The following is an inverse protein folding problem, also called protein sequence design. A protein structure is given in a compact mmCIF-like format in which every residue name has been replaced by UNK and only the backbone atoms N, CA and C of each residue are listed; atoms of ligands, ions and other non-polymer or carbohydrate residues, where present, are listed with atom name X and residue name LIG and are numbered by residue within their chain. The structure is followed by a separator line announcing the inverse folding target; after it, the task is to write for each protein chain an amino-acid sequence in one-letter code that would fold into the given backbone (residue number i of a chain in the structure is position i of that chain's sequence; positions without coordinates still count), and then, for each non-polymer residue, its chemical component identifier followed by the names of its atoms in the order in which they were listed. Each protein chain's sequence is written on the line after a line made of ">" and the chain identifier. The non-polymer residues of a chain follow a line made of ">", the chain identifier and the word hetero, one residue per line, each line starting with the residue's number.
data_IF_304350113798
#
_entry.id   IF_304350113798
#
_cell.length_a   1.000
_cell.length_b   1.000
_cell.length_c   1.000
_cell.angle_alpha   90.00
_cell.angle_beta   90.00
_cell.angle_gamma   90.00
#
_symmetry.space_group_name_H-M   'P 1'
#
loop_
_entity.id
_entity.type
_entity.pdbx_description
1 polymer ?
#
# COMPACT_ATOMS: atom_id res chain seq x y z
N UNK A 1 31.83 -0.01 8.45
CA UNK A 1 30.89 0.33 7.29
C UNK A 1 29.78 -0.42 7.67
N UNK A 2 28.53 -0.32 7.10
CA UNK A 2 27.48 -0.95 6.85
C UNK A 2 26.50 -1.44 5.25
N UNK A 3 26.48 -1.66 5.10
CA UNK A 3 25.89 -2.18 3.71
C UNK A 3 24.51 -2.44 3.74
N UNK A 4 23.37 -1.80 3.33
CA UNK A 4 21.98 -1.92 3.19
C UNK A 4 21.49 -2.36 2.02
N UNK A 5 20.46 -3.23 1.68
CA UNK A 5 19.70 -3.28 0.17
C UNK A 5 18.64 -2.28 0.71
N UNK A 6 18.27 -2.23 -0.53
CA UNK A 6 17.04 -1.14 -0.79
C UNK A 6 16.19 -2.51 -1.59
N UNK A 7 15.16 -1.87 -1.15
CA UNK A 7 14.17 -3.37 -1.61
C UNK A 7 12.62 -2.19 -1.82
N UNK A 8 12.28 -2.94 -3.79
CA UNK A 8 11.22 -1.77 -4.25
C UNK A 8 10.32 -2.95 -3.83
N UNK A 9 10.61 -3.89 -3.65
CA UNK A 9 9.57 -5.61 -4.17
C UNK A 9 8.87 -5.34 -5.48
N UNK A 10 9.61 -5.41 -6.70
CA UNK A 10 9.22 -5.09 -7.79
C UNK A 10 7.50 -6.09 -8.22
N UNK A 11 6.63 -5.60 -8.75
CA UNK A 11 5.74 -5.97 -9.11
C UNK A 11 5.31 -6.00 -10.07
N UNK A 12 6.19 -6.66 -11.25
CA UNK A 12 6.26 -6.51 -12.95
C UNK A 12 5.08 -7.03 -13.72
N UNK A 13 5.29 -6.47 -14.89
CA UNK A 13 4.12 -6.33 -15.91
C UNK A 13 4.76 -8.53 -15.72
N UNK A 14 3.23 -9.05 -16.59
CA UNK A 14 3.21 -10.59 -16.90
C UNK A 14 3.08 -11.40 -15.40
N UNK A 15 3.42 -10.92 -13.95
CA UNK A 15 3.52 -11.37 -12.74
C UNK A 15 2.36 -11.30 -12.23
N UNK A 16 2.05 -12.25 -10.87
CA UNK A 16 1.42 -11.84 -10.12
C UNK A 16 1.79 -11.48 -9.03
N UNK A 17 0.82 -10.94 -8.15
CA UNK A 17 1.27 -10.08 -6.82
C UNK A 17 2.01 -11.59 -5.64
N UNK A 18 1.60 -12.65 -5.93
CA UNK A 18 1.98 -13.46 -5.51
C UNK A 18 3.10 -14.12 -5.39
N UNK A 19 3.50 -14.08 -6.71
CA UNK A 19 5.48 -14.03 -7.05
C UNK A 19 5.94 -13.09 -6.89
N UNK A 20 5.85 -11.87 -6.93
CA UNK A 20 6.08 -10.75 -6.11
C UNK A 20 6.08 -10.49 -4.52
N UNK A 21 5.24 -11.00 -3.45
CA UNK A 21 5.82 -11.71 -2.44
C UNK A 21 7.13 -12.37 -2.47
N UNK A 22 6.54 -13.81 -2.89
CA UNK A 22 7.49 -14.58 -2.78
C UNK A 22 8.97 -14.25 -3.22
N UNK A 23 9.23 -13.81 -4.12
CA UNK A 23 10.79 -12.96 -4.39
C UNK A 23 11.59 -12.31 -3.57
N UNK A 24 10.06 -11.27 -2.70
CA UNK A 24 10.96 -10.03 -2.10
C UNK A 24 10.93 -11.59 -1.08
N UNK A 25 10.50 -11.93 -0.24
CA UNK A 25 11.49 -12.54 0.73
C UNK A 25 12.19 -13.34 0.65
N UNK A 26 12.42 -13.73 -0.48
CA UNK A 26 13.26 -14.86 -0.97
C UNK A 26 14.81 -13.31 -0.63
N UNK A 27 14.61 -12.19 -1.32
CA UNK A 27 15.27 -11.45 -1.51
C UNK A 27 15.99 -10.94 -0.39
N UNK A 28 14.63 -11.15 0.86
CA UNK A 28 15.15 -10.44 1.96
C UNK A 28 16.07 -11.52 3.18
N UNK A 29 15.91 -12.83 2.79
CA UNK A 29 16.48 -14.19 3.40
C UNK A 29 18.00 -14.33 2.21
N UNK A 30 17.68 -14.05 1.38
CA UNK A 30 19.52 -13.70 0.59
C UNK A 30 20.12 -13.09 0.76
N UNK A 31 19.62 -11.60 1.29
CA UNK A 31 20.40 -10.79 2.04
C UNK A 31 21.20 -10.81 3.55
N UNK A 32 20.29 -11.79 3.93
CA UNK A 32 21.17 -11.69 5.39
C UNK A 32 22.51 -13.26 4.76
N UNK A 33 22.04 -14.32 3.82
CA UNK A 33 22.96 -14.80 3.82
C UNK A 33 24.59 -14.40 3.11
N UNK A 34 24.05 -13.08 2.47
CA UNK A 34 24.76 -12.42 1.88
C UNK A 34 25.55 -11.47 2.55
N UNK A 35 25.59 -11.31 3.75
CA UNK A 35 26.06 -10.48 4.66
C UNK A 35 25.70 -9.18 4.63
N UNK A 36 24.38 -8.94 4.19
CA UNK A 36 23.82 -7.08 4.53
C UNK A 36 23.71 -7.41 5.69
N UNK A 37 23.77 -5.75 6.11
CA UNK A 37 23.48 -5.60 7.47
C UNK A 37 21.99 -5.02 7.64
N UNK A 38 21.80 -4.91 6.40
CA UNK A 38 20.07 -4.55 6.40
C UNK A 38 19.61 -4.32 5.86
N UNK A 39 18.17 -4.36 5.01
CA UNK A 39 17.05 -4.37 4.24
C UNK A 39 16.09 -3.28 4.58
N UNK A 40 16.13 -2.67 3.89
CA UNK A 40 15.04 -1.25 3.60
C UNK A 40 14.20 -1.13 2.47
N UNK A 41 12.25 -0.77 3.26
CA UNK A 41 11.27 -1.07 2.31
C UNK A 41 10.91 0.42 2.24
N UNK A 42 10.39 0.36 0.60
CA UNK A 42 9.86 1.96 0.62
C UNK A 42 8.22 1.52 0.55
N UNK A 43 7.81 2.50 1.40
CA UNK A 43 6.05 2.53 1.03
C UNK A 43 5.30 2.74 -0.23
N UNK A 44 4.99 2.14 -1.03
CA UNK A 44 4.19 2.30 -2.48
C UNK A 44 2.47 2.11 -2.20
N UNK A 45 1.93 2.85 -2.48
CA UNK A 45 0.54 2.42 -2.63
C UNK A 45 0.23 2.82 -4.14
N UNK A 46 -1.17 2.16 -4.55
CA UNK A 46 -1.86 1.79 -6.07
C UNK A 46 -0.74 2.33 -7.20
N UNK A 47 0.10 0.99 -7.03
CA UNK A 47 1.22 0.48 -7.71
C UNK A 47 1.58 -0.31 -8.73
N UNK A 48 0.55 -0.48 -9.56
CA UNK A 48 0.36 -1.30 -10.43
C UNK A 48 1.25 -1.33 -11.27
N UNK A 49 2.20 -2.46 -12.16
CA UNK A 49 2.73 -2.38 -13.68
C UNK A 49 2.38 -1.19 -14.67
N UNK A 50 1.08 -1.37 -14.85
CA UNK A 50 0.23 -0.11 -15.99
C UNK A 50 -0.08 0.92 -15.64
N UNK A 51 0.27 1.18 -13.93
CA UNK A 51 0.47 2.62 -13.22
C UNK A 51 0.62 3.93 -14.47
N UNK A 52 2.03 3.69 -15.09
CA UNK A 52 3.29 4.35 -15.56
C UNK A 52 3.51 5.64 -14.57
N UNK A 53 3.21 5.36 -13.44
CA UNK A 53 3.15 7.16 -12.32
C UNK A 53 4.08 6.58 -11.27
N UNK A 54 4.00 5.30 -10.95
CA UNK A 54 4.96 5.11 -10.01
C UNK A 54 5.97 3.96 -10.61
N UNK A 55 7.26 3.56 -9.29
CA UNK A 55 7.75 2.29 -9.68
C UNK A 55 6.65 1.08 -9.02
N UNK A 56 6.35 0.00 -9.64
CA UNK A 56 5.60 -0.96 -9.12
C UNK A 56 6.00 -1.62 -7.89
N UNK A 57 5.06 -1.84 -7.20
CA UNK A 57 5.55 -2.69 -5.82
C UNK A 57 3.92 -3.53 -4.79
N UNK A 58 4.46 -4.08 -4.37
CA UNK A 58 3.69 -4.92 -3.57
C UNK A 58 3.73 -4.36 -2.03
N UNK A 59 4.22 -3.59 -1.56
CA UNK A 59 5.01 -2.77 -0.15
C UNK A 59 4.07 -1.37 0.07
N UNK A 60 2.83 -1.98 0.33
CA UNK A 60 1.96 -0.83 0.67
C UNK A 60 1.29 -0.83 2.22
N UNK A 61 2.20 -1.69 3.31
CA UNK A 61 2.32 -1.94 4.61
C UNK A 61 3.53 -2.16 4.89
N UNK A 62 5.12 -1.20 4.71
CA UNK A 62 5.93 -1.55 5.24
C UNK A 62 6.50 -2.26 6.58
N UNK A 63 5.36 -1.65 7.81
CA UNK A 63 5.28 -2.39 9.15
C UNK A 63 5.37 -4.03 8.98
N UNK A 64 3.83 -4.38 8.17
CA UNK A 64 3.50 -5.51 8.22
C UNK A 64 4.59 -6.48 7.43
N UNK A 65 5.07 -6.26 6.41
CA UNK A 65 6.02 -6.87 5.58
C UNK A 65 7.50 -7.00 6.15
N UNK A 66 7.75 -5.90 6.92
CA UNK A 66 8.99 -5.72 8.08
C UNK A 66 8.83 -6.68 9.01
N UNK A 67 7.43 -6.86 9.63
CA UNK A 67 7.23 -8.23 10.17
C UNK A 67 7.54 -9.60 9.94
N UNK A 68 7.06 -9.99 8.68
CA UNK A 68 6.70 -11.22 7.97
C UNK A 68 8.82 -11.22 7.25
N UNK A 69 9.89 -10.39 7.17
CA UNK A 69 10.92 -10.88 6.91
C UNK A 69 11.63 -10.71 8.24
N UNK A 70 11.02 -9.90 9.51
CA UNK A 70 11.69 -10.94 10.21
C UNK A 70 11.15 -11.57 11.00
N UNK A 71 10.33 -12.59 10.91
CA UNK A 71 10.02 -13.67 11.15
C UNK A 71 10.67 -15.05 10.22
N UNK A 72 11.46 -14.10 9.17
CA UNK A 72 12.00 -15.44 8.61
C UNK A 72 13.59 -15.01 8.15
N UNK A 73 14.12 -14.14 8.95
CA UNK A 73 15.05 -13.84 9.04
C UNK A 73 15.68 -14.02 10.26
N UNK A 74 17.15 -14.68 10.93
CA UNK A 74 17.34 -14.05 12.19
C UNK A 74 18.16 -13.27 12.80
N UNK A 75 19.14 -12.46 11.85
CA UNK A 75 20.47 -11.29 12.31
C UNK A 75 20.19 -10.08 11.76
N UNK A 76 19.56 -9.97 10.12
CA UNK A 76 19.27 -8.68 9.53
C UNK A 76 18.63 -7.98 9.95
N UNK A 77 18.74 -6.50 9.70
CA UNK A 77 17.90 -5.48 10.21
C UNK A 77 17.21 -4.75 9.38
N UNK A 78 15.96 -5.21 9.31
CA UNK A 78 14.83 -4.81 8.75
C UNK A 78 14.37 -3.31 9.23
N UNK A 79 14.36 -2.50 8.20
CA UNK A 79 13.67 -0.93 8.30
C UNK A 79 13.26 -0.05 7.20
N UNK A 80 12.54 0.81 7.00
CA UNK A 80 11.80 1.24 6.11
C UNK A 80 12.52 2.51 5.37
N UNK A 81 12.53 3.34 4.05
CA UNK A 81 13.50 3.91 3.48
C UNK A 81 12.60 4.19 2.34
N UNK A 82 11.42 4.72 2.47
CA UNK A 82 10.01 5.81 3.36
C UNK A 82 8.78 5.14 3.97
N UNK A 83 8.66 5.14 5.25
CA UNK A 83 7.28 5.32 5.55
C UNK A 83 6.44 6.29 5.59
N UNK A 84 5.58 6.57 4.67
CA UNK A 84 4.64 7.91 4.20
C UNK A 84 3.70 7.79 5.76
N UNK A 85 4.29 8.42 6.84
CA UNK A 85 3.55 8.93 7.92
C UNK A 85 2.37 9.52 8.02
N UNK A 86 1.97 10.40 6.75
CA UNK A 86 0.50 10.86 7.14
C UNK A 86 -0.80 9.93 6.91
N UNK A 87 0.00 8.80 6.09
CA UNK A 87 -1.34 7.52 5.63
C UNK A 87 -1.61 6.29 7.06
N UNK A 88 -0.31 6.45 8.25
CA UNK A 88 -0.72 5.36 9.01
C UNK A 88 -1.29 6.22 10.37
N UNK A 89 -1.47 5.26 11.18
CA UNK A 89 -2.20 5.48 12.38
C UNK A 89 -1.51 6.56 13.39
N UNK A 90 -2.07 8.08 13.50
CA UNK A 90 -1.34 9.33 14.20
C UNK A 90 -1.37 8.48 15.61
N UNK A 91 -0.10 8.87 16.81
CA UNK A 91 -0.14 8.46 18.10
C UNK A 91 -1.31 10.04 18.57
N UNK A 92 -1.25 9.43 19.85
CA UNK A 92 -2.72 10.10 20.56
C UNK A 92 -2.81 11.44 20.21
N UNK A 93 -2.02 12.36 19.58
CA UNK A 93 -1.61 13.51 19.43
C UNK A 93 -1.56 13.92 18.31
N UNK A 94 -2.03 13.05 16.94
CA UNK A 94 -1.73 13.49 15.49
C UNK A 94 -3.18 13.49 15.20
N UNK A 95 -3.69 14.73 14.96
CA UNK A 95 -5.18 15.00 14.48
C UNK A 95 -5.29 14.10 13.21
N UNK A 96 -6.42 13.64 13.07
CA UNK A 96 -6.77 12.68 12.14
C UNK A 96 -6.32 12.39 10.99
N UNK A 97 -5.83 11.57 10.18
CA UNK A 97 -5.90 11.52 8.62
C UNK A 97 -7.15 11.81 8.10
N UNK A 98 -7.18 12.82 7.92
CA UNK A 98 -8.74 13.29 7.07
C UNK A 98 -8.47 12.94 5.33
N UNK A 99 -8.96 12.43 4.88
CA UNK A 99 -8.89 11.79 3.94
C UNK A 99 -9.13 13.19 3.11
N UNK A 100 -8.17 14.06 2.69
CA UNK A 100 -8.38 15.46 2.37
C UNK A 100 -9.13 15.08 0.49
N UNK A 101 -10.12 14.55 0.46
CA UNK A 101 -10.70 14.51 -0.97
C UNK A 101 -10.14 15.02 -1.94
N UNK A 102 -9.28 14.47 -2.84
CA UNK A 102 -8.18 15.71 -3.87
C UNK A 102 -9.56 15.49 -5.03
N UNK A 103 -10.23 16.34 -4.70
CA UNK A 103 -10.84 17.26 -6.24
C UNK A 103 -9.84 17.42 -7.02
N UNK A 104 -9.72 16.16 -8.11
CA UNK A 104 -9.77 16.19 -9.26
C UNK A 104 -10.38 17.71 -9.94
N UNK A 105 -10.20 18.29 -11.08
CA UNK A 105 -11.19 18.93 -11.27
C UNK A 105 -11.38 18.65 -12.31
N UNK A 106 -12.88 18.13 -11.91
CA UNK A 106 -14.03 17.54 -13.45
C UNK A 106 -13.81 18.36 -14.63
N UNK A 107 -13.04 18.14 -15.80
CA UNK A 107 -13.28 18.74 -16.78
C UNK A 107 -14.85 18.50 -17.35
N UNK A 108 -15.18 19.38 -17.81
CA UNK A 108 -17.39 19.57 -17.81
C UNK A 108 -17.30 18.85 -19.63
N UNK A 109 -17.37 17.42 -19.73
CA UNK A 109 -18.38 17.29 -20.63
C UNK A 109 -19.32 17.44 -21.26
N UNK A 110 -19.73 17.29 -22.07
CA UNK A 110 -20.79 18.76 -22.68
C UNK A 110 -22.05 17.51 -22.34
N UNK A 111 -22.79 17.76 -21.58
CA UNK A 111 -24.71 18.06 -21.81
C UNK A 111 -24.92 16.32 -21.41
N UNK A 112 -25.12 16.49 -19.76
CA UNK A 112 -26.63 15.64 -19.62
C UNK A 112 -27.05 16.48 -18.24
N UNK A 113 -28.25 16.71 -18.56
CA UNK A 113 -29.51 17.46 -18.19
C UNK A 113 -29.60 16.80 -16.44
N UNK A 114 -29.33 17.18 -15.35
CA UNK A 114 -29.06 16.53 -14.44
C UNK A 114 -30.76 16.92 -13.68
N UNK A 115 -31.97 15.59 -14.04
CA UNK A 115 -32.91 16.07 -13.16
C UNK A 115 -32.55 16.15 -11.55
N UNK A 116 -33.44 16.92 -10.92
CA UNK A 116 -33.35 17.46 -9.51
C UNK A 116 -34.13 16.81 -8.71
N UNK A 117 -34.26 15.27 -7.94
CA UNK A 117 -34.98 14.74 -6.88
C UNK A 117 -34.72 15.79 -5.56
N UNK A 118 -35.89 15.63 -4.86
CA UNK A 118 -36.16 16.67 -3.53
C UNK A 118 -36.00 15.64 -2.40
N UNK A 119 -34.71 16.47 -1.14
CA UNK A 119 -34.56 15.91 -0.11
C UNK A 119 -36.12 16.04 0.36
N UNK A 120 -36.27 14.84 0.98
CA UNK A 120 -37.43 14.05 1.65
C UNK A 120 -37.20 12.85 2.50
N UNK A 121 -36.38 12.71 4.32
CA UNK A 121 -37.18 12.23 5.09
C UNK A 121 -37.14 10.97 5.48
N UNK A 122 -36.56 10.00 6.13
CA UNK A 122 -36.74 8.54 6.82
C UNK A 122 -36.36 7.49 6.03
N UNK A 123 -35.04 6.79 6.01
CA UNK A 123 -35.02 5.89 7.46
C UNK A 123 -35.57 4.38 7.24
N UNK A 124 -35.27 3.52 6.91
CA UNK A 124 -35.59 2.17 7.12
C UNK A 124 -34.40 0.90 6.47
N UNK A 125 -33.50 0.73 7.51
CA UNK A 125 -33.29 -0.44 8.06
C UNK A 125 -32.69 -1.97 6.94
N UNK A 126 -31.64 -2.24 7.40
CA UNK A 126 -30.76 -3.75 7.09
C UNK A 126 -31.91 -4.58 6.60
N UNK A 127 -32.28 -5.31 5.45
CA UNK A 127 -32.43 -6.65 5.49
C UNK A 127 -31.23 -7.41 5.33
N UNK A 128 -31.24 -8.33 6.43
CA UNK A 128 -30.19 -9.74 5.85
C UNK A 128 -31.92 -10.78 5.89
N UNK A 129 -31.57 -11.39 4.34
CA UNK A 129 -31.44 -13.11 4.31
C UNK A 129 -31.86 -13.33 3.03
N UNK A 130 -30.76 -14.02 1.89
CA UNK A 130 -31.19 -15.19 2.69
C UNK A 130 -31.51 -16.24 1.14
N UNK A 131 -30.68 -16.45 0.26
CA UNK A 131 -30.97 -17.83 -0.31
C UNK A 131 -31.89 -19.03 -0.02
N UNK A 132 -32.70 -19.57 -0.71
CA UNK A 132 -32.50 -20.71 -1.98
C UNK A 132 -32.66 -20.21 -2.97
#
# INVERSE_FOLDING_TARGET
>A
MHLGLMMECDYREGRTQDEAFDEAFITAENAENWGFDGVWLAERHFAPPQSGRAIPSVVSSPLIFATAIAAKTSRIRVGTAVLVLPLGPSGPYGGGSGYHRQHQPRTPGPGHRAQRVPLGLRGLRYSLRGEP
#
